data_IF_319275085575
#
_entry.id   IF_319275085575
#
_cell.length_a   1.000
_cell.length_b   1.000
_cell.length_c   1.000
_cell.angle_alpha   90.00
_cell.angle_beta   90.00
_cell.angle_gamma   90.00
#
_symmetry.space_group_name_H-M   'P 1'
#
loop_
_entity.id
_entity.type
_entity.pdbx_description
1 polymer ?
#
# COMPACT_ATOMS: atom_id res chain seq x y z
N UNK A 1 -29.08 -24.11 16.51
CA UNK A 1 -28.55 -23.18 15.34
C UNK A 1 -28.02 -21.81 15.69
N UNK A 2 -26.74 -22.23 16.23
CA UNK A 2 -25.75 -21.16 16.67
C UNK A 2 -25.35 -20.20 15.08
N UNK A 3 -26.29 -18.94 15.66
CA UNK A 3 -26.14 -17.59 14.90
C UNK A 3 -24.44 -16.91 15.24
N UNK A 4 -23.86 -17.45 14.21
CA UNK A 4 -22.30 -16.67 14.29
C UNK A 4 -23.04 -15.45 13.60
N UNK A 5 -22.13 -14.52 14.64
CA UNK A 5 -22.35 -13.06 13.89
C UNK A 5 -20.96 -12.90 12.80
N UNK A 6 -21.43 -11.82 12.20
CA UNK A 6 -20.41 -12.12 10.98
C UNK A 6 -19.08 -11.34 11.53
N UNK A 7 -18.28 -11.99 11.52
CA UNK A 7 -16.71 -10.98 12.25
C UNK A 7 -16.24 -9.99 12.02
N UNK A 8 -15.80 -9.33 13.34
CA UNK A 8 -15.88 -7.92 12.68
C UNK A 8 -14.95 -7.47 11.30
N UNK A 9 -15.16 -6.28 10.47
CA UNK A 9 -13.81 -6.55 9.81
C UNK A 9 -12.60 -6.01 10.49
N UNK A 10 -11.54 -6.98 9.54
CA UNK A 10 -10.68 -7.78 9.70
C UNK A 10 -9.70 -6.18 9.94
N UNK A 11 -8.76 -5.23 11.13
CA UNK A 11 -7.81 -4.05 11.18
C UNK A 11 -7.22 -4.62 9.80
N UNK A 12 -6.37 -3.20 9.39
CA UNK A 12 -5.98 -2.88 8.38
C UNK A 12 -4.33 -4.37 8.91
N UNK A 13 -3.83 -4.49 9.76
CA UNK A 13 -2.70 -5.05 9.88
C UNK A 13 -2.81 -6.37 10.24
N UNK A 14 -3.85 -6.49 10.63
CA UNK A 14 -4.59 -8.41 10.52
C UNK A 14 -4.36 -8.68 9.15
N UNK A 15 -5.29 -7.66 8.34
CA UNK A 15 -5.27 -8.17 6.86
C UNK A 15 -3.47 -8.13 6.16
N UNK A 16 -2.67 -6.85 6.52
CA UNK A 16 -1.43 -7.17 5.75
C UNK A 16 -1.05 -8.38 6.21
N UNK A 17 -0.87 -8.70 7.74
CA UNK A 17 -0.29 -10.34 8.11
C UNK A 17 -0.93 -11.67 7.62
N UNK A 18 -2.60 -11.35 6.89
CA UNK A 18 -2.82 -12.54 6.53
C UNK A 18 -2.41 -12.15 4.97
N UNK A 19 -2.40 -11.28 4.26
CA UNK A 19 -1.79 -11.19 2.95
C UNK A 19 0.00 -11.91 2.95
N UNK A 20 0.76 -11.23 3.78
CA UNK A 20 1.91 -11.51 3.88
C UNK A 20 2.16 -13.06 4.27
N UNK A 21 1.22 -13.57 4.77
CA UNK A 21 1.42 -14.91 5.48
C UNK A 21 0.84 -15.89 3.80
N UNK A 22 -0.14 -15.27 3.42
CA UNK A 22 -0.72 -16.20 2.42
C UNK A 22 0.44 -16.20 0.84
N UNK A 23 1.10 -14.84 0.87
CA UNK A 23 2.15 -14.70 0.32
C UNK A 23 3.49 -15.67 0.29
N UNK A 24 3.90 -15.82 1.36
CA UNK A 24 5.12 -16.68 1.86
C UNK A 24 4.88 -17.61 1.94
N UNK A 25 3.53 -18.44 2.14
CA UNK A 25 3.37 -20.07 1.96
C UNK A 25 3.52 -20.87 0.36
N UNK A 26 3.53 -19.40 -0.93
CA UNK A 26 3.35 -20.35 -1.54
C UNK A 26 4.65 -19.72 -2.86
N UNK A 27 5.41 -19.26 -1.90
CA UNK A 27 6.64 -18.43 -2.63
C UNK A 27 7.81 -19.23 -3.03
N UNK A 28 8.31 -19.78 -3.99
CA UNK A 28 9.44 -20.48 -4.12
C UNK A 28 10.80 -20.03 -4.05
N UNK A 29 10.77 -18.66 -3.85
CA UNK A 29 11.85 -17.96 -3.52
C UNK A 29 11.87 -17.16 -2.16
N UNK A 30 12.45 -17.47 -0.82
CA UNK A 30 12.61 -16.85 0.14
C UNK A 30 13.55 -15.67 0.50
N UNK A 31 13.40 -15.29 1.63
CA UNK A 31 14.84 -14.53 2.52
C UNK A 31 15.02 -13.75 1.80
N UNK A 32 16.10 -12.92 1.12
CA UNK A 32 16.65 -11.99 0.36
C UNK A 32 15.94 -11.79 -0.71
N UNK A 33 15.93 -12.38 -1.87
CA UNK A 33 15.22 -12.19 -3.12
C UNK A 33 13.68 -12.11 -3.00
N UNK A 34 13.07 -12.84 -1.96
CA UNK A 34 11.64 -12.79 -1.87
C UNK A 34 11.51 -11.06 -1.41
N UNK A 35 12.37 -10.73 -0.49
CA UNK A 35 12.13 -9.12 -0.18
C UNK A 35 12.76 -7.87 -1.82
N UNK A 36 13.80 -8.61 -2.39
CA UNK A 36 13.66 -7.55 -3.55
C UNK A 36 12.75 -7.90 -4.26
N UNK A 37 11.64 -8.65 -4.85
CA UNK A 37 10.89 -9.10 -5.67
C UNK A 37 9.59 -8.55 -4.90
N UNK A 38 9.46 -8.13 -3.47
CA UNK A 38 8.49 -7.08 -2.92
C UNK A 38 8.47 -5.76 -3.53
N UNK A 39 9.95 -5.50 -3.85
CA UNK A 39 10.38 -3.81 -3.76
C UNK A 39 10.16 -3.70 -5.28
N UNK A 40 10.28 -4.63 -6.20
CA UNK A 40 9.85 -4.61 -7.79
C UNK A 40 8.25 -4.38 -7.97
N UNK A 41 7.51 -5.18 -7.17
CA UNK A 41 6.41 -5.22 -7.60
C UNK A 41 5.55 -3.98 -6.70
N UNK A 42 6.28 -3.12 -5.84
CA UNK A 42 5.72 -1.62 -5.36
C UNK A 42 6.19 -0.71 -6.64
N UNK A 43 7.05 -0.91 -7.75
CA UNK A 43 7.89 -0.19 -8.37
C UNK A 43 6.76 -0.18 -9.64
N UNK A 44 6.04 -2.13 -9.72
CA UNK A 44 5.23 -1.91 -11.00
C UNK A 44 3.78 -1.15 -10.44
N UNK A 45 3.01 -1.11 -9.29
CA UNK A 45 2.35 -0.61 -9.38
C UNK A 45 2.46 0.97 -9.20
N UNK A 46 3.52 1.77 -9.13
CA UNK A 46 3.86 3.01 -9.12
C UNK A 46 3.37 3.28 -10.51
N UNK A 47 3.73 2.50 -11.57
CA UNK A 47 3.52 2.29 -13.17
C UNK A 47 2.13 2.35 -13.71
N UNK A 48 1.60 1.59 -12.43
CA UNK A 48 0.07 1.25 -12.51
C UNK A 48 -1.18 2.98 -12.22
N UNK A 49 -0.38 3.38 -11.48
CA UNK A 49 -1.28 4.76 -10.89
C UNK A 49 -0.61 5.81 -12.28
N UNK A 50 0.46 5.58 -12.93
CA UNK A 50 0.68 6.45 -13.81
C UNK A 50 0.10 6.09 -15.33
N UNK A 51 0.08 5.04 -15.77
CA UNK A 51 -1.10 4.47 -16.32
C UNK A 51 -2.63 4.95 -16.51
N UNK A 52 -2.89 4.66 -15.36
CA UNK A 52 -4.53 5.30 -14.50
C UNK A 52 -4.44 6.93 -14.67
N UNK A 53 -3.69 7.80 -14.26
CA UNK A 53 -3.62 8.80 -14.94
C UNK A 53 -3.11 9.15 -15.63
N UNK A 54 -2.69 9.14 -16.77
CA UNK A 54 -2.53 8.75 -18.26
C UNK A 54 -4.01 8.46 -19.20
N UNK A 55 -4.64 7.91 -18.80
CA UNK A 55 -5.99 7.20 -19.11
C UNK A 55 -7.00 7.95 -18.54
N UNK A 56 -6.81 8.70 -17.57
CA UNK A 56 -7.92 9.40 -16.72
C UNK A 56 -7.91 11.05 -17.09
N UNK A 57 -6.86 11.33 -17.80
CA UNK A 57 -6.53 12.59 -18.16
C UNK A 57 -6.17 12.65 -19.57
N UNK A 58 -6.92 11.55 -20.35
CA UNK A 58 -6.89 11.04 -21.87
C UNK A 58 -5.72 12.19 -22.73
N UNK A 59 -4.26 11.76 -22.34
CA UNK A 59 -2.95 12.16 -22.64
C UNK A 59 -2.82 11.24 -23.72
N UNK A 60 -3.21 9.93 -23.40
CA UNK A 60 -2.64 8.83 -24.73
C UNK A 60 -3.29 9.05 -26.07
N UNK A 61 -2.57 10.26 -26.96
CA UNK A 61 -4.25 10.28 -27.78
C UNK A 61 -4.21 8.90 -29.03
N UNK A 62 -3.85 7.56 -28.87
CA UNK A 62 -4.20 6.34 -29.37
C UNK A 62 -5.54 5.83 -28.38
N UNK A 63 -5.63 6.49 -27.16
CA UNK A 63 -6.59 5.40 -26.68
C UNK A 63 -8.01 6.93 -25.78
N UNK A 64 -7.37 8.04 -25.96
CA UNK A 64 -8.27 8.68 -25.25
C UNK A 64 -8.51 8.49 -23.95
N UNK A 65 -9.83 9.05 -23.35
CA UNK A 65 -10.08 8.81 -22.15
C UNK A 65 -10.64 6.91 -21.71
N UNK A 66 -9.42 6.32 -21.12
CA UNK A 66 -9.62 5.09 -20.64
C UNK A 66 -9.55 4.58 -19.37
N UNK A 67 -9.61 5.67 -18.73
CA UNK A 67 -9.45 5.52 -17.04
C UNK A 67 -10.25 6.87 -16.37
N UNK A 68 -11.05 6.15 -15.16
CA UNK A 68 -11.35 7.07 -14.30
C UNK A 68 -10.90 7.91 -13.17
N UNK A 69 -10.88 8.74 -12.47
CA UNK A 69 -10.20 8.81 -11.40
C UNK A 69 -10.49 8.25 -10.13
N UNK A 70 -11.28 7.41 -9.69
CA UNK A 70 -11.69 6.40 -9.23
C UNK A 70 -10.75 4.78 -9.48
N UNK A 71 -10.17 4.67 -10.82
CA UNK A 71 -9.57 3.87 -10.97
C UNK A 71 -7.75 3.87 -10.34
N UNK A 72 -8.06 5.20 -10.89
CA UNK A 72 -6.15 6.35 -10.08
C UNK A 72 -6.31 6.04 -8.41
N UNK A 73 -7.33 6.17 -7.53
CA UNK A 73 -7.44 5.56 -6.25
C UNK A 73 -7.41 4.56 -6.03
N UNK A 74 -7.59 3.57 -6.75
CA UNK A 74 -7.58 2.00 -6.54
C UNK A 74 -6.30 1.37 -6.85
N UNK A 75 -5.71 2.18 -7.72
CA UNK A 75 -3.78 1.52 -7.98
C UNK A 75 -3.44 2.42 -7.06
N UNK A 76 -3.73 3.83 -6.20
CA UNK A 76 -2.87 3.99 -5.05
C UNK A 76 -3.02 3.53 -3.67
N UNK A 77 -4.59 2.91 -3.88
CA UNK A 77 -4.39 2.08 -2.60
C UNK A 77 -3.45 0.53 -2.87
N UNK A 78 -3.57 0.51 -4.28
CA UNK A 78 -2.57 -0.78 -4.17
C UNK A 78 -0.91 -0.66 -3.92
N UNK A 79 -0.41 0.22 -4.34
CA UNK A 79 0.63 0.71 -3.90
C UNK A 79 0.35 0.87 -2.60
N UNK A 80 -0.26 1.65 -1.93
CA UNK A 80 -0.07 1.51 0.11
C UNK A 80 -0.03 0.18 0.47
N UNK A 81 -0.95 -0.91 -0.41
CA UNK A 81 -1.00 -2.29 0.27
C UNK A 81 0.28 -2.89 -0.08
N UNK A 82 0.69 -2.88 -0.89
CA UNK A 82 2.22 -3.46 -1.59
C UNK A 82 3.63 -2.80 -0.73
N UNK A 83 3.44 -1.76 -0.32
CA UNK A 83 4.53 -0.96 0.43
C UNK A 83 4.07 -1.78 1.86
N UNK A 84 2.97 -1.29 2.52
CA UNK A 84 2.94 -2.69 3.49
C UNK A 84 3.33 -4.22 4.00
N UNK A 85 2.88 -4.75 2.77
CA UNK A 85 3.45 -5.87 2.46
C UNK A 85 4.84 -6.14 2.72
N UNK A 86 5.28 -5.13 1.73
CA UNK A 86 6.84 -4.93 1.70
C UNK A 86 7.53 -4.66 2.77
N UNK A 87 7.24 -3.89 3.78
CA UNK A 87 7.47 -3.19 5.44
C UNK A 87 7.20 -4.65 5.87
N UNK A 88 6.01 -5.20 6.29
CA UNK A 88 6.16 -6.39 6.88
C UNK A 88 6.98 -7.64 6.56
N UNK A 89 7.35 -7.37 5.17
CA UNK A 89 8.63 -8.40 5.07
C UNK A 89 9.75 -8.23 5.57
N UNK A 90 10.05 -6.76 6.08
CA UNK A 90 10.99 -6.27 6.24
C UNK A 90 11.36 -6.88 7.59
N UNK A 91 10.51 -6.22 8.21
CA UNK A 91 10.46 -6.43 9.66
C UNK A 91 9.15 -6.95 10.34
N UNK A 92 9.20 -7.88 11.72
CA UNK A 92 7.85 -8.77 12.16
C UNK A 92 7.27 -7.66 12.83
N UNK A 93 7.27 -6.18 12.83
CA UNK A 93 6.52 -5.09 13.69
C UNK A 93 6.51 -3.89 12.52
N UNK A 94 5.80 -4.16 11.74
CA UNK A 94 5.34 -3.13 10.53
C UNK A 94 4.50 -2.37 11.56
N UNK A 95 3.63 -2.45 11.96
CA UNK A 95 2.68 -1.40 12.50
C UNK A 95 3.01 0.10 13.38
N UNK A 96 4.14 -0.89 14.45
CA UNK A 96 5.13 -0.07 15.45
C UNK A 96 6.29 0.86 14.29
N UNK A 97 6.60 0.15 13.44
CA UNK A 97 7.44 0.69 12.68
C UNK A 97 6.67 1.94 11.89
N UNK A 98 5.95 1.55 11.04
CA UNK A 98 5.67 2.84 10.33
C UNK A 98 4.13 3.77 10.94
N UNK A 99 3.65 3.14 12.51
CA UNK A 99 2.98 4.60 13.03
C UNK A 99 3.63 5.30 13.71
N UNK A 100 5.15 4.80 14.28
CA UNK A 100 6.23 5.53 14.86
C UNK A 100 6.65 6.64 13.54
N UNK A 101 7.01 6.10 12.24
CA UNK A 101 7.44 7.20 11.16
C UNK A 101 6.41 8.28 10.82
N UNK A 102 4.91 7.87 11.15
CA UNK A 102 4.13 8.70 10.64
C UNK A 102 3.55 9.96 11.57
N UNK A 103 4.08 9.77 12.98
CA UNK A 103 4.22 10.59 13.83
C UNK A 103 5.55 11.43 14.11
N UNK A 104 6.43 10.97 13.94
CA UNK A 104 7.65 12.20 13.50
C UNK A 104 7.40 12.87 12.20
N UNK A 105 6.97 12.41 10.80
CA UNK A 105 6.34 13.03 9.88
C UNK A 105 5.48 14.05 10.18
N UNK A 106 4.89 13.69 10.96
CA UNK A 106 3.57 14.84 11.52
C UNK A 106 4.04 15.72 12.32
N UNK A 107 5.15 15.51 13.53
CA UNK A 107 5.63 16.54 14.04
C UNK A 107 6.66 17.77 13.40
N UNK A 108 6.85 16.91 12.51
CA UNK A 108 8.28 17.92 11.87
C UNK A 108 7.11 18.58 11.19
N UNK A 109 6.31 18.26 10.60
CA UNK A 109 5.52 18.98 8.88
C UNK A 109 4.78 20.25 9.73
N UNK A 110 3.76 19.44 10.88
CA UNK A 110 2.56 20.10 11.13
C UNK A 110 3.10 21.23 12.64
N UNK A 111 4.06 20.68 13.18
CA UNK A 111 4.63 21.27 14.44
C UNK A 111 5.17 22.35 14.31
N UNK A 112 5.37 22.95 12.96
CA UNK A 112 6.19 23.92 12.78
C UNK A 112 5.58 25.23 12.63
N UNK A 113 4.11 25.21 12.19
CA UNK A 113 3.05 26.71 12.51
C UNK A 113 3.25 27.83 14.65
N UNK A 114 4.45 28.16 14.44
CA UNK A 114 4.78 29.21 14.94
C UNK A 114 3.56 30.41 15.10
N UNK A 115 2.61 30.88 15.98
CA UNK A 115 2.35 32.18 15.80
C UNK A 115 3.11 33.29 15.23
N UNK A 116 3.14 34.23 13.87
CA UNK A 116 3.94 35.27 13.50
C UNK A 116 3.52 36.32 14.56
N UNK A 117 4.87 36.71 14.82
CA UNK A 117 5.37 38.19 15.67
C UNK A 117 4.70 39.54 14.78
#
# INVERSE_FOLDING_TARGET
>A
MTDQLPAAPADLWTTVDALWAWLEKDQPVGGREGLLLRMLKLSEEVGEVAEAVIGATGQNPRKGLSHTWDDVQAELCDVVLSALVALRTLTPEPRAVFEGHVERVAARSLGGAAPGK
#
